data_IF_705486329012
#
_entry.id   IF_705486329012
#
_cell.length_a   1.000
_cell.length_b   1.000
_cell.length_c   1.000
_cell.angle_alpha   90.00
_cell.angle_beta   90.00
_cell.angle_gamma   90.00
#
_symmetry.space_group_name_H-M   'P 1'
#
loop_
_entity.id
_entity.type
_entity.pdbx_description
1 polymer ?
#
# COMPACT_ATOMS: atom_id res chain seq x y z
N UNK A 1 17.34 28.92 -78.77
CA UNK A 1 18.74 29.13 -78.46
C UNK A 1 18.96 28.91 -76.75
N UNK A 2 19.21 27.10 -76.77
CA UNK A 2 20.04 26.51 -76.32
C UNK A 2 20.88 27.17 -74.99
N UNK A 3 20.84 25.33 -74.76
CA UNK A 3 21.60 24.94 -73.53
C UNK A 3 21.50 25.51 -72.09
N UNK A 4 21.17 24.76 -71.37
CA UNK A 4 22.18 23.65 -70.39
C UNK A 4 21.54 22.98 -69.44
N UNK A 5 21.62 21.63 -69.52
CA UNK A 5 22.22 20.34 -68.40
C UNK A 5 22.24 20.70 -67.13
N UNK A 6 21.50 19.56 -66.60
CA UNK A 6 22.36 18.78 -65.56
C UNK A 6 22.77 19.58 -64.76
N UNK A 7 22.30 19.15 -63.12
CA UNK A 7 22.79 18.63 -61.94
C UNK A 7 21.83 17.74 -60.99
N UNK A 8 21.77 16.37 -60.91
CA UNK A 8 20.55 15.83 -60.26
C UNK A 8 21.81 16.10 -58.88
N UNK A 9 21.36 16.08 -57.72
CA UNK A 9 22.21 15.89 -56.59
C UNK A 9 21.05 15.65 -55.65
N UNK A 10 20.74 14.23 -55.27
CA UNK A 10 19.90 13.63 -53.94
C UNK A 10 20.32 14.43 -52.71
N UNK A 11 20.20 15.31 -51.81
CA UNK A 11 20.37 15.68 -50.65
C UNK A 11 19.16 14.90 -49.96
N UNK A 12 19.69 13.47 -49.60
CA UNK A 12 18.62 13.07 -48.13
C UNK A 12 19.43 13.50 -46.64
N UNK A 13 18.12 14.69 -46.55
CA UNK A 13 18.43 14.92 -44.98
C UNK A 13 17.16 14.77 -44.32
N UNK A 14 18.59 13.73 -43.72
CA UNK A 14 17.75 12.89 -42.28
C UNK A 14 16.96 13.89 -41.25
N UNK A 15 15.73 14.50 -41.08
CA UNK A 15 15.45 15.11 -39.70
C UNK A 15 15.29 14.17 -38.94
N UNK A 16 16.48 13.92 -37.83
CA UNK A 16 16.63 13.97 -36.71
C UNK A 16 15.36 14.02 -35.87
N UNK A 17 14.35 13.71 -35.40
CA UNK A 17 13.68 14.59 -33.83
C UNK A 17 14.01 14.33 -32.90
N UNK A 18 15.05 14.80 -32.36
CA UNK A 18 15.31 14.20 -30.99
C UNK A 18 13.76 14.75 -30.38
N UNK A 19 12.70 14.37 -30.04
CA UNK A 19 12.05 14.85 -29.16
C UNK A 19 12.91 14.27 -27.74
N UNK A 20 13.30 15.59 -26.75
CA UNK A 20 13.87 15.32 -25.91
C UNK A 20 12.40 14.75 -24.66
N UNK A 21 12.21 13.52 -24.64
CA UNK A 21 11.78 13.23 -23.42
C UNK A 21 11.96 13.90 -22.02
N UNK A 22 11.71 14.91 -21.43
CA UNK A 22 11.72 15.68 -20.34
C UNK A 22 11.53 14.40 -19.70
N UNK A 23 12.51 13.60 -19.06
CA UNK A 23 12.09 12.87 -17.46
C UNK A 23 11.64 13.59 -16.79
N UNK A 24 10.42 14.03 -16.49
CA UNK A 24 10.37 14.40 -15.01
C UNK A 24 10.80 13.71 -13.94
N UNK A 25 11.99 14.72 -13.41
CA UNK A 25 12.95 14.07 -12.03
C UNK A 25 11.60 13.61 -10.91
N UNK A 26 10.89 13.29 -10.46
CA UNK A 26 10.88 13.19 -8.95
C UNK A 26 11.68 13.54 -8.16
N UNK A 27 11.03 14.50 -7.78
CA UNK A 27 12.77 15.48 -6.92
C UNK A 27 11.68 16.55 -6.66
N UNK A 28 10.80 16.32 -5.70
CA UNK A 28 9.91 16.89 -4.88
C UNK A 28 9.56 16.43 -3.39
N UNK A 29 9.91 15.33 -2.72
CA UNK A 29 9.46 15.02 -1.31
C UNK A 29 10.57 14.57 -0.39
N UNK A 30 11.84 14.62 -1.22
CA UNK A 30 12.83 14.83 -0.36
C UNK A 30 13.72 16.19 0.57
N UNK A 31 12.68 16.29 1.63
CA UNK A 31 13.51 17.77 2.39
C UNK A 31 14.71 16.92 3.01
N UNK A 32 15.46 16.46 3.09
CA UNK A 32 16.57 16.34 4.00
C UNK A 32 17.33 17.20 4.40
N UNK A 33 16.41 17.64 5.67
CA UNK A 33 16.93 18.36 6.70
C UNK A 33 17.58 17.76 7.79
N UNK A 34 19.14 17.69 7.26
CA UNK A 34 20.06 17.56 8.34
C UNK A 34 20.41 18.86 8.50
N UNK A 35 20.50 19.38 9.53
CA UNK A 35 21.45 20.37 10.42
C UNK A 35 20.65 21.90 11.84
N UNK A 36 20.82 21.32 12.90
CA UNK A 36 21.23 22.34 13.54
C UNK A 36 20.46 22.05 15.56
N UNK A 37 21.09 22.04 16.26
CA UNK A 37 22.30 22.32 16.61
C UNK A 37 22.56 21.39 18.24
N UNK A 38 23.95 21.28 18.63
CA UNK A 38 24.27 20.90 20.03
C UNK A 38 24.56 21.64 21.07
N UNK A 39 24.23 21.04 22.31
CA UNK A 39 24.38 21.91 23.62
C UNK A 39 24.37 20.94 24.56
N UNK A 40 25.15 20.30 25.28
CA UNK A 40 25.65 19.98 26.38
C UNK A 40 26.11 18.10 26.72
N UNK A 41 27.47 18.72 27.07
CA UNK A 41 28.01 17.41 27.76
C UNK A 41 27.90 16.11 28.31
N UNK A 42 28.39 15.07 27.70
CA UNK A 42 28.62 13.93 28.33
C UNK A 42 29.06 13.09 27.60
N UNK A 43 30.61 12.09 28.50
CA UNK A 43 31.22 11.30 27.62
C UNK A 43 30.17 9.90 27.99
N UNK A 44 29.31 9.58 26.71
CA UNK A 44 29.03 8.03 26.27
C UNK A 44 29.17 7.82 24.71
N UNK A 45 29.36 6.75 24.39
CA UNK A 45 29.12 6.54 23.01
C UNK A 45 27.64 6.06 22.90
N UNK A 46 26.86 6.96 22.76
CA UNK A 46 25.17 6.99 22.14
C UNK A 46 25.48 6.45 20.41
N UNK A 47 25.34 5.15 20.45
CA UNK A 47 24.51 4.53 19.70
C UNK A 47 23.57 5.42 19.48
N UNK A 48 23.31 5.95 18.35
CA UNK A 48 21.73 7.08 17.91
C UNK A 48 20.90 5.96 17.78
N UNK A 49 19.87 5.53 18.65
CA UNK A 49 19.07 4.75 18.26
C UNK A 49 18.35 5.52 17.33
N UNK A 50 18.05 4.94 16.10
CA UNK A 50 17.05 5.36 15.10
C UNK A 50 15.89 5.49 15.46
N UNK A 51 15.49 6.99 15.71
CA UNK A 51 14.19 7.15 15.88
C UNK A 51 12.76 5.99 15.33
N UNK A 52 11.93 5.78 15.76
CA UNK A 52 10.91 5.35 15.27
C UNK A 52 10.18 6.05 14.83
N UNK A 53 9.34 6.01 13.54
CA UNK A 53 8.55 6.24 12.73
C UNK A 53 7.50 5.88 11.90
N UNK A 54 6.76 6.23 11.61
CA UNK A 54 5.40 5.53 10.37
C UNK A 54 4.71 6.77 9.89
N UNK A 55 4.52 6.58 9.06
CA UNK A 55 3.67 7.03 7.63
C UNK A 55 2.65 6.77 6.82
N UNK A 56 1.47 7.04 6.83
CA UNK A 56 0.48 6.15 5.60
C UNK A 56 0.90 7.09 4.44
N UNK A 57 1.43 6.16 3.76
CA UNK A 57 1.82 6.90 2.31
C UNK A 57 0.88 6.90 1.23
N UNK A 58 -0.38 5.87 1.41
CA UNK A 58 -1.60 5.64 0.26
C UNK A 58 -2.46 4.95 1.56
N UNK A 59 -3.24 6.27 1.47
CA UNK A 59 -4.76 5.96 2.33
C UNK A 59 -5.65 5.06 1.42
N UNK A 60 -6.78 4.56 1.97
CA UNK A 60 -8.23 4.37 1.41
C UNK A 60 -8.80 5.25 1.22
N UNK A 61 -10.25 5.18 0.06
CA UNK A 61 -11.05 6.33 0.36
C UNK A 61 -11.70 6.78 1.64
N UNK A 62 -12.16 7.95 2.16
CA UNK A 62 -12.91 8.22 3.28
C UNK A 62 -14.03 7.76 3.13
N UNK A 63 -14.88 7.60 1.85
CA UNK A 63 -15.86 6.83 1.73
C UNK A 63 -16.07 6.15 0.74
N UNK A 64 -16.30 4.95 0.56
CA UNK A 64 -17.01 4.01 -0.18
C UNK A 64 -18.23 3.75 -0.12
N UNK A 65 -18.96 3.64 -1.17
CA UNK A 65 -20.00 2.67 -1.87
C UNK A 65 -19.86 1.64 -2.54
N UNK A 66 -20.82 1.06 -2.17
CA UNK A 66 -20.88 -0.08 -3.07
C UNK A 66 -22.44 -1.17 -3.12
N UNK A 67 -22.94 -1.79 -4.16
CA UNK A 67 -23.85 -2.71 -4.66
C UNK A 67 -23.88 -3.56 -3.90
N UNK A 68 -25.04 -4.08 -2.82
CA UNK A 68 -25.00 -5.03 -2.44
C UNK A 68 -24.95 -6.64 -3.93
N UNK A 69 -23.95 -7.44 -2.68
CA UNK A 69 -22.90 -8.63 -3.48
C UNK A 69 -22.02 -8.06 -4.31
N UNK A 70 -21.89 -6.70 -4.82
CA UNK A 70 -20.05 -6.87 -5.21
C UNK A 70 -18.88 -6.99 -4.54
N UNK A 71 -17.88 -7.11 -5.13
CA UNK A 71 -16.57 -7.22 -4.40
C UNK A 71 -16.09 -5.54 -4.24
N UNK A 72 -15.82 -5.72 -2.60
CA UNK A 72 -14.65 -4.63 -1.86
C UNK A 72 -13.54 -4.91 -1.63
N UNK A 73 -12.83 -3.82 -2.21
CA UNK A 73 -11.07 -4.15 -1.93
C UNK A 73 -11.01 -2.31 -1.47
N UNK A 74 -10.28 -2.55 -0.44
CA UNK A 74 -9.65 -1.59 0.51
C UNK A 74 -8.39 -1.65 0.58
N UNK A 75 -7.45 -0.87 0.52
CA UNK A 75 -5.95 -0.56 0.28
C UNK A 75 -4.87 0.23 0.78
N UNK A 76 -4.19 0.07 1.30
CA UNK A 76 -3.35 0.83 2.65
C UNK A 76 -1.89 0.48 1.99
N UNK A 77 -1.11 1.68 2.49
CA UNK A 77 0.14 1.23 2.86
C UNK A 77 0.81 2.51 3.44
N UNK A 78 1.90 1.55 4.53
CA UNK A 78 2.49 2.67 5.14
C UNK A 78 4.21 2.10 5.09
N UNK A 79 4.89 2.94 5.20
CA UNK A 79 6.25 3.24 5.22
C UNK A 79 6.64 3.24 7.23
N UNK A 80 7.69 2.69 7.39
CA UNK A 80 8.15 3.10 8.25
C UNK A 80 9.56 2.36 9.51
N UNK A 81 10.27 2.62 10.24
CA UNK A 81 11.42 2.02 10.44
C UNK A 81 10.91 1.99 12.04
N UNK A 82 10.88 0.77 12.19
CA UNK A 82 10.88 -0.60 12.16
C UNK A 82 9.72 -0.99 10.60
N UNK A 83 10.36 -1.82 10.23
CA UNK A 83 9.44 -2.35 9.59
C UNK A 83 7.77 -2.34 9.91
N UNK A 84 7.42 -1.79 9.42
CA UNK A 84 5.14 -1.66 9.74
C UNK A 84 4.54 -3.23 9.48
N UNK A 85 3.85 -2.86 10.73
CA UNK A 85 3.05 -4.05 10.92
C UNK A 85 1.53 -3.51 10.70
N UNK A 86 0.42 -3.82 9.39
CA UNK A 86 -0.71 -4.25 9.74
C UNK A 86 -1.83 -4.50 9.52
N UNK A 87 -2.76 -3.74 10.17
CA UNK A 87 -3.83 -4.63 10.33
C UNK A 87 -5.21 -3.79 9.66
N UNK A 88 -5.97 -4.45 9.97
CA UNK A 88 -7.63 -3.82 9.57
C UNK A 88 -8.30 -4.15 10.72
N UNK A 89 -9.32 -3.04 11.10
CA UNK A 89 -10.20 -2.88 12.03
C UNK A 89 -11.63 -2.81 11.65
N UNK A 90 -12.74 -3.34 11.85
CA UNK A 90 -14.30 -3.08 11.76
C UNK A 90 -14.67 -2.49 13.14
N UNK A 91 -14.29 -0.80 12.93
CA UNK A 91 -14.92 -0.20 14.63
C UNK A 91 -13.85 -0.11 15.45
N UNK A 92 -14.05 -0.87 16.50
CA UNK A 92 -12.69 -1.14 17.37
C UNK A 92 -12.07 -2.56 17.36
N UNK A 93 -12.75 -3.44 16.28
CA UNK A 93 -12.67 -4.69 16.53
C UNK A 93 -11.78 -5.14 15.58
N UNK A 94 -10.31 -5.72 15.95
CA UNK A 94 -9.61 -6.47 14.69
C UNK A 94 -10.18 -7.23 13.82
N UNK A 95 -10.31 -7.23 12.39
CA UNK A 95 -10.50 -8.05 11.29
C UNK A 95 -9.68 -9.28 11.53
N UNK A 96 -10.00 -10.53 12.50
CA UNK A 96 -9.05 -11.47 12.66
C UNK A 96 -8.74 -12.16 11.34
N UNK A 97 -7.69 -12.82 10.48
CA UNK A 97 -7.18 -13.65 10.33
C UNK A 97 -5.80 -13.60 10.49
N UNK A 98 -5.90 -14.58 11.12
CA UNK A 98 -4.48 -15.43 12.20
C UNK A 98 -3.49 -14.80 12.22
N UNK A 99 -3.46 -14.57 14.19
CA UNK A 99 -1.88 -14.71 14.35
C UNK A 99 -0.70 -14.08 14.03
N UNK A 100 -0.56 -12.69 13.48
CA UNK A 100 0.62 -11.75 13.60
C UNK A 100 0.33 -10.45 14.49
N UNK A 101 -0.36 -10.26 15.80
CA UNK A 101 -0.43 -9.52 17.04
C UNK A 101 0.32 -10.44 17.61
N UNK A 102 0.34 -11.60 17.70
CA UNK A 102 1.28 -12.02 19.06
C UNK A 102 3.25 -12.59 18.53
N UNK A 103 3.45 -11.71 17.57
CA UNK A 103 4.73 -11.09 17.29
C UNK A 103 5.27 -9.76 18.87
N UNK A 104 4.99 -10.56 19.74
CA UNK A 104 5.64 -10.35 21.08
C UNK A 104 6.85 -10.93 21.01
N UNK A 105 7.10 -11.54 19.67
CA UNK A 105 8.66 -11.81 20.01
C UNK A 105 9.32 -10.48 20.42
N UNK A 106 9.97 -10.51 22.13
CA UNK A 106 10.66 -9.65 22.32
C UNK A 106 12.15 -10.25 21.82
N UNK A 107 12.20 -10.13 20.28
CA UNK A 107 13.32 -10.19 19.48
C UNK A 107 14.72 -9.18 20.41
N UNK A 108 15.15 -9.69 21.12
CA UNK A 108 16.02 -8.49 21.67
C UNK A 108 17.18 -7.91 21.00
N UNK A 109 17.08 -7.95 19.39
CA UNK A 109 17.16 -7.52 18.02
C UNK A 109 15.87 -6.81 17.88
N UNK A 110 15.57 -5.65 17.84
CA UNK A 110 14.40 -4.99 17.07
C UNK A 110 14.93 -4.84 15.68
N UNK A 111 14.29 -5.44 15.13
CA UNK A 111 14.57 -5.14 13.25
C UNK A 111 14.60 -3.93 13.01
N UNK A 112 15.70 -3.07 12.78
CA UNK A 112 16.05 -1.64 12.64
C UNK A 112 15.48 -1.39 11.22
N UNK A 113 15.39 -2.51 10.46
CA UNK A 113 14.86 -2.07 8.65
C UNK A 113 14.32 -1.21 8.45
N UNK A 114 13.86 -0.16 7.25
CA UNK A 114 12.79 0.57 6.85
C UNK A 114 11.83 -0.55 5.88
N UNK A 115 10.45 -0.59 6.14
CA UNK A 115 9.59 -1.07 5.00
C UNK A 115 8.53 -0.28 4.29
N UNK A 116 8.38 -0.65 3.20
CA UNK A 116 6.97 -0.12 2.86
C UNK A 116 6.00 -0.82 2.50
N UNK A 117 5.18 -1.68 3.46
CA UNK A 117 4.27 -2.74 3.52
C UNK A 117 2.82 -1.88 2.78
N UNK A 118 2.20 -3.12 1.90
CA UNK A 118 0.79 -2.71 1.80
C UNK A 118 0.12 -3.82 2.36
N UNK A 119 -1.25 -3.28 2.91
CA UNK A 119 -2.02 -4.15 3.33
C UNK A 119 -3.58 -3.72 2.57
N UNK A 120 -4.61 -5.11 2.02
CA UNK A 120 -5.59 -5.06 1.48
C UNK A 120 -6.43 -5.41 2.13
N UNK A 121 -7.60 -5.00 2.30
CA UNK A 121 -9.13 -5.90 2.87
C UNK A 121 -9.85 -5.77 1.39
N UNK A 122 -10.04 -7.23 1.69
CA UNK A 122 -11.07 -8.20 0.59
C UNK A 122 -12.37 -8.56 1.30
N UNK A 123 -13.70 -7.67 0.53
CA UNK A 123 -14.82 -8.42 1.03
C UNK A 123 -15.05 -9.05 -0.61
N UNK A 124 -15.66 -10.15 -0.54
CA UNK A 124 -15.67 -10.76 -1.96
C UNK A 124 -17.63 -10.57 -2.48
N UNK A 125 -18.54 -10.63 -1.56
CA UNK A 125 -19.65 -9.93 -1.31
C UNK A 125 -20.06 -9.28 -0.46
N UNK A 126 -20.57 -7.91 -1.16
CA UNK A 126 -21.06 -6.57 -0.23
C UNK A 126 -22.25 -7.44 0.35
N UNK A 127 -22.33 -7.21 1.60
CA UNK A 127 -23.70 -7.58 2.69
C UNK A 127 -23.72 -6.08 3.15
N UNK A 128 -25.23 -6.32 4.09
CA UNK A 128 -25.29 -4.75 5.00
C UNK A 128 -24.57 -5.60 6.05
N UNK A 129 -24.33 -5.78 6.44
CA UNK A 129 -23.88 -6.71 7.82
C UNK A 129 -22.38 -5.70 7.81
N UNK A 130 -21.50 -5.76 6.57
CA UNK A 130 -20.32 -5.33 6.28
C UNK A 130 -19.94 -3.81 6.39
N UNK A 131 -21.36 -3.03 6.19
CA UNK A 131 -21.59 -1.60 6.72
C UNK A 131 -20.89 -0.76 7.81
N UNK A 132 -20.41 0.01 7.92
CA UNK A 132 -19.38 0.68 8.87
C UNK A 132 -17.85 1.13 8.56
N UNK A 133 -17.39 1.42 9.19
CA UNK A 133 -15.56 1.91 9.28
C UNK A 133 -15.01 0.91 9.49
N UNK A 134 -14.35 1.28 8.31
CA UNK A 134 -12.87 0.58 8.71
C UNK A 134 -11.60 1.10 9.13
N UNK A 135 -10.80 0.74 9.93
CA UNK A 135 -9.36 1.33 9.87
C UNK A 135 -8.58 0.64 9.70
N UNK A 136 -7.66 1.17 8.38
CA UNK A 136 -6.14 0.68 8.76
C UNK A 136 -5.63 1.17 9.72
N UNK A 137 -5.04 0.12 10.20
CA UNK A 137 -3.67 0.30 11.44
C UNK A 137 -2.40 0.12 10.87
N UNK A 138 -1.22 0.82 11.21
CA UNK A 138 -0.12 0.57 11.06
C UNK A 138 0.77 1.06 12.20
N UNK A 139 2.01 -0.11 12.89
CA UNK A 139 2.22 0.11 13.81
C UNK A 139 3.53 -0.35 13.45
N UNK A 140 4.56 0.32 13.74
CA UNK A 140 5.71 0.80 13.57
C UNK A 140 6.95 1.25 14.96
N UNK A 141 7.59 0.41 16.02
CA UNK A 141 8.16 0.49 16.98
C UNK A 141 7.43 0.69 17.91
N UNK A 142 7.37 2.25 18.73
CA UNK A 142 6.76 2.57 19.38
C UNK A 142 5.47 3.91 18.99
N UNK A 143 5.69 4.01 17.18
CA UNK A 143 4.92 4.48 16.45
C UNK A 143 3.54 4.05 15.90
N UNK A 144 2.36 4.41 16.14
CA UNK A 144 1.12 3.63 15.37
C UNK A 144 0.50 5.27 14.29
N UNK A 145 0.22 4.91 13.17
CA UNK A 145 -0.77 5.33 12.08
C UNK A 145 -1.82 5.00 11.52
N UNK A 146 -2.94 5.86 11.63
CA UNK A 146 -4.65 5.07 11.54
C UNK A 146 -4.81 5.55 10.37
N UNK A 147 -6.01 5.20 9.51
CA UNK A 147 -6.58 6.30 8.25
C UNK A 147 -7.76 4.92 8.02
N UNK A 148 -8.94 6.05 8.43
CA UNK A 148 -10.72 5.16 8.60
C UNK A 148 -11.40 5.45 7.13
N UNK A 149 -11.98 4.39 6.52
CA UNK A 149 -12.78 4.38 5.42
C UNK A 149 -14.63 4.13 6.12
N UNK A 150 -15.39 4.88 5.94
CA UNK A 150 -16.77 4.86 5.96
C UNK A 150 -17.36 3.62 4.82
N UNK A 151 -17.85 2.60 5.04
CA UNK A 151 -18.29 1.47 4.04
C UNK A 151 -20.04 1.56 4.29
N UNK A 152 -20.86 2.08 3.02
CA UNK A 152 -21.93 1.76 2.67
C UNK A 152 -22.25 0.87 1.16
N UNK A 153 -23.47 0.00 1.34
CA UNK A 153 -23.47 -0.60 0.96
C UNK A 153 -25.51 -0.47 0.09
N UNK A 154 -25.14 0.08 -0.76
CA UNK A 154 -26.07 0.28 -1.58
C UNK A 154 -27.46 -0.83 -2.10
N UNK A 155 -28.57 -1.03 -1.89
CA UNK A 155 -29.60 -1.80 -2.43
C UNK A 155 -30.44 -0.96 -3.83
N UNK A 156 -29.54 -1.28 -4.74
CA UNK A 156 -30.16 -1.47 -6.07
C UNK A 156 -31.64 -2.08 -6.37
N UNK A 157 -32.96 -0.79 -6.76
CA UNK A 157 -33.62 -1.16 -7.33
C UNK A 157 -34.55 -1.93 -7.80
N UNK A 158 -33.50 -3.15 -8.28
CA UNK A 158 -33.88 -4.19 -9.19
C UNK A 158 -34.42 -5.40 -8.25
N UNK A 159 -35.81 -5.72 -8.40
CA UNK A 159 -36.21 -6.82 -7.31
C UNK A 159 -35.68 -7.03 -6.21
N UNK A 160 -36.48 -7.52 -5.32
CA UNK A 160 -35.63 -7.64 -3.75
C UNK A 160 -35.27 -9.35 -4.26
N UNK A 161 -34.32 -9.45 -3.95
CA UNK A 161 -33.62 -10.48 -4.54
C UNK A 161 -33.88 -11.56 -2.70
N UNK A 162 -34.89 -12.86 -3.18
CA UNK A 162 -35.18 -13.97 -1.95
C UNK A 162 -33.83 -14.12 -1.58
N UNK A 163 -34.12 -14.37 0.05
CA UNK A 163 -32.93 -15.02 0.54
C UNK A 163 -32.11 -15.83 0.14
N UNK A 164 -32.50 -16.63 -0.58
CA UNK A 164 -32.04 -18.16 -1.43
C UNK A 164 -31.39 -17.67 -2.40
N UNK A 165 -31.80 -16.52 -3.40
CA UNK A 165 -30.89 -16.19 -4.06
C UNK A 165 -29.81 -14.89 -3.55
N UNK A 166 -29.83 -14.52 -2.14
CA UNK A 166 -28.48 -13.91 -1.25
C UNK A 166 -27.91 -14.83 -1.09
N UNK A 167 -28.34 -15.97 -0.56
CA UNK A 167 -27.19 -17.44 0.18
C UNK A 167 -27.01 -18.19 -1.22
N UNK A 168 -27.41 -17.87 -2.18
CA UNK A 168 -26.46 -18.92 -3.29
C UNK A 168 -25.55 -17.70 -4.16
N UNK A 169 -25.91 -16.74 -3.63
CA UNK A 169 -24.44 -15.60 -4.39
C UNK A 169 -23.27 -16.03 -3.41
N UNK A 170 -23.48 -15.55 -2.44
CA UNK A 170 -22.57 -15.80 -1.43
C UNK A 170 -22.04 -17.31 -1.22
N UNK A 171 -23.02 -18.22 -1.57
CA UNK A 171 -21.74 -19.41 -2.20
C UNK A 171 -21.07 -19.53 -3.43
N UNK A 172 -21.51 -18.95 -4.22
CA UNK A 172 -20.66 -18.25 -5.03
C UNK A 172 -19.50 -17.78 -5.00
N UNK A 173 -19.72 -16.57 -4.45
CA UNK A 173 -19.00 -15.50 -3.96
C UNK A 173 -17.59 -16.19 -2.78
N UNK A 174 -18.56 -17.18 -2.10
CA UNK A 174 -16.93 -18.77 -1.50
C UNK A 174 -15.86 -18.64 -2.26
N UNK A 175 -16.15 -18.98 -3.79
CA UNK A 175 -15.60 -19.76 -4.43
C UNK A 175 -14.29 -17.81 -4.93
N UNK A 176 -13.41 -17.56 -4.73
CA UNK A 176 -12.51 -16.65 -4.89
C UNK A 176 -10.87 -16.89 -5.14
N UNK A 177 -10.51 -16.37 -6.44
CA UNK A 177 -9.43 -16.66 -6.65
C UNK A 177 -7.97 -15.89 -5.17
N UNK A 178 -7.20 -16.86 -5.48
CA UNK A 178 -5.84 -16.23 -4.63
C UNK A 178 -5.49 -14.85 -4.57
N UNK A 179 -5.23 -13.91 -3.65
CA UNK A 179 -4.85 -12.48 -4.01
C UNK A 179 -4.20 -12.53 -2.58
N UNK A 180 -2.82 -11.97 -2.75
CA UNK A 180 -2.17 -11.16 -1.98
C UNK A 180 -2.16 -9.94 -1.48
N UNK A 181 -2.51 -10.26 0.25
CA UNK A 181 -3.67 -9.30 0.54
C UNK A 181 -2.40 -8.17 1.71
N UNK A 182 -1.15 -8.88 2.28
CA UNK A 182 -0.75 -8.27 2.73
C UNK A 182 1.22 -8.17 2.00
N UNK A 183 1.77 -7.60 1.87
CA UNK A 183 3.46 -7.78 2.05
C UNK A 183 3.94 -6.75 1.56
N UNK A 184 5.41 -6.77 1.62
CA UNK A 184 6.40 -5.14 1.73
C UNK A 184 6.66 -4.97 0.32
N UNK A 185 6.13 -3.93 -0.45
CA UNK A 185 6.71 -3.24 -1.20
C UNK A 185 8.19 -3.02 -1.82
N UNK A 186 8.51 -2.31 -0.49
CA UNK A 186 10.41 -1.62 -0.19
C UNK A 186 10.67 -2.56 0.61
N UNK A 187 11.88 -2.64 0.86
CA UNK A 187 12.25 -3.52 2.17
C UNK A 187 14.01 -3.10 2.32
N UNK A 188 14.15 -2.19 3.47
CA UNK A 188 15.97 -1.47 3.32
C UNK A 188 16.43 -1.84 4.82
N UNK A 189 17.24 -2.84 4.75
CA UNK A 189 18.36 -3.45 6.05
C UNK A 189 19.46 -3.65 6.14
N UNK A 190 20.50 -3.69 7.25
CA UNK A 190 21.96 -3.61 7.29
C UNK A 190 22.07 -5.04 6.42
N UNK A 191 23.79 -4.85 5.56
CA UNK A 191 24.10 -6.34 5.16
C UNK A 191 24.42 -6.96 5.99
N UNK A 192 23.85 -8.54 5.88
CA UNK A 192 24.31 -9.50 7.24
C UNK A 192 22.94 -9.50 7.70
N UNK A 193 21.59 -8.68 8.07
CA UNK A 193 20.62 -9.24 8.78
C UNK A 193 19.41 -10.41 8.04
N UNK A 194 18.61 -11.19 9.11
CA UNK A 194 17.86 -11.76 8.43
C UNK A 194 17.31 -10.91 8.28
N UNK A 195 16.03 -11.45 7.36
CA UNK A 195 14.93 -10.50 7.30
C UNK A 195 13.42 -11.82 6.60
N UNK A 196 12.57 -11.12 7.31
CA UNK A 196 11.10 -11.95 6.94
C UNK A 196 10.50 -11.18 5.97
N UNK A 197 10.50 -11.74 5.24
CA UNK A 197 9.46 -10.79 3.86
C UNK A 197 7.42 -11.19 4.45
N UNK A 198 6.78 -10.73 4.86
CA UNK A 198 5.46 -11.25 4.75
C UNK A 198 4.70 -11.15 2.98
N UNK A 199 3.96 -12.17 3.23
CA UNK A 199 3.29 -12.76 2.13
C UNK A 199 1.97 -13.65 2.16
N UNK A 200 0.80 -12.61 2.95
CA UNK A 200 -0.20 -12.98 3.18
C UNK A 200 -1.19 -12.95 1.65
N UNK A 201 -2.38 -14.56 1.90
CA UNK A 201 -2.98 -14.27 1.03
C UNK A 201 -4.42 -14.71 1.15
N UNK A 202 -5.30 -14.58 0.84
CA UNK A 202 -7.28 -15.19 0.84
C UNK A 202 -7.33 -15.18 -0.41
N UNK A 203 -8.23 -16.36 -0.10
CA UNK A 203 -8.85 -16.70 -1.31
C UNK A 203 -9.67 -18.25 -1.09
N UNK A 204 -10.61 -18.69 -1.57
CA UNK A 204 -10.77 -19.87 -1.59
C UNK A 204 -11.20 -20.20 -3.09
N UNK A 205 -10.60 -21.47 -4.01
CA UNK A 205 -10.00 -21.70 -5.21
C UNK A 205 -11.68 -22.99 -5.39
#
# INVERSE_FOLDING_TARGET
PNYKMMKLSVLLVAAVWVHSTHCRRLSDDLDNDILGNPVGVGLGMISGRQRDWIRISQSPPQIVSRPLGSRIELECEAMGSPAPVMQWLKGNTPLTENESFETNAINDNPSHGIAKAKSRLVINSALTIHEGTFTCLAESGSQIASTKTELYVVRGGTSPRNFTQLLASEMLAARSPARIVLFNTIYLDNIGSDIALPCRAVGNP
#
